data_IF_663406068339
#
_entry.id   IF_663406068339
#
_cell.length_a   1.000
_cell.length_b   1.000
_cell.length_c   1.000
_cell.angle_alpha   90.00
_cell.angle_beta   90.00
_cell.angle_gamma   90.00
#
_symmetry.space_group_name_H-M   'P 1'
#
loop_
_entity.id
_entity.type
_entity.pdbx_description
1 polymer ?
#
# COMPACT_ATOMS: atom_id res chain seq x y z
N UNK A 1 -10.42 15.68 -26.16
CA UNK A 1 -9.70 15.91 -24.87
C UNK A 1 -10.32 14.55 -24.17
N UNK A 2 -9.41 14.18 -22.90
CA UNK A 2 -10.49 13.65 -21.37
C UNK A 2 -8.85 13.80 -20.49
N UNK A 3 -9.25 14.60 -19.49
CA UNK A 3 -7.99 14.55 -18.48
C UNK A 3 -9.08 14.32 -16.67
N UNK A 4 -8.17 13.95 -15.87
CA UNK A 4 -8.50 13.83 -14.89
C UNK A 4 -7.86 14.58 -13.83
N UNK A 5 -7.88 15.10 -12.62
CA UNK A 5 -6.99 15.50 -11.72
C UNK A 5 -7.42 15.24 -10.36
N UNK A 6 -6.65 14.98 -9.53
CA UNK A 6 -6.81 15.20 -7.90
C UNK A 6 -6.14 16.18 -7.19
N UNK A 7 -6.63 16.51 -5.74
CA UNK A 7 -5.78 17.08 -5.27
C UNK A 7 -6.67 17.66 -3.83
N UNK A 8 -5.83 16.91 -2.69
CA UNK A 8 -6.09 17.29 -1.19
C UNK A 8 -4.82 18.15 -0.38
N UNK A 9 -5.89 19.37 -0.08
CA UNK A 9 -5.05 20.31 0.96
C UNK A 9 -5.68 20.82 1.96
N UNK A 10 -4.79 20.95 3.08
CA UNK A 10 -5.27 21.58 3.87
C UNK A 10 -5.43 20.35 5.42
N UNK A 11 -6.47 20.49 6.45
CA UNK A 11 -6.30 19.77 7.81
C UNK A 11 -7.96 19.98 7.90
N UNK A 12 -8.33 18.55 8.43
CA UNK A 12 -9.71 18.97 9.14
C UNK A 12 -10.39 19.87 10.31
N UNK A 13 -11.34 20.70 10.23
CA UNK A 13 -12.29 20.34 9.52
C UNK A 13 -12.63 20.98 8.02
N UNK A 14 -11.48 22.28 7.28
CA UNK A 14 -11.77 23.37 6.69
C UNK A 14 -11.21 22.33 5.57
N UNK A 15 -10.59 21.19 5.59
CA UNK A 15 -9.98 20.24 4.01
C UNK A 15 -10.68 20.40 2.76
N UNK A 16 -9.66 20.64 2.18
CA UNK A 16 -10.17 20.68 0.37
C UNK A 16 -10.00 19.53 0.52
N UNK A 17 -10.46 18.69 -0.58
CA UNK A 17 -10.47 17.70 -1.73
C UNK A 17 -11.24 18.12 -3.26
N UNK A 18 -10.38 17.99 -4.07
CA UNK A 18 -10.86 18.42 -5.62
C UNK A 18 -10.58 17.00 -6.64
N UNK A 19 -11.77 16.87 -6.72
CA UNK A 19 -11.66 16.04 -8.13
C UNK A 19 -12.15 16.93 -9.40
N UNK A 20 -11.35 16.98 -10.24
CA UNK A 20 -11.83 17.66 -11.63
C UNK A 20 -11.47 16.53 -12.87
N UNK A 21 -12.58 16.62 -13.95
CA UNK A 21 -12.45 16.38 -15.51
C UNK A 21 -12.20 17.80 -16.27
N UNK A 22 -11.48 17.80 -17.22
CA UNK A 22 -11.01 18.65 -18.19
C UNK A 22 -11.09 17.79 -18.92
N UNK A 23 -12.04 19.30 -20.42
CA UNK A 23 -11.88 18.01 -21.97
C UNK A 23 -12.65 19.07 -22.86
N UNK A 24 -12.80 18.59 -24.11
CA UNK A 24 -13.81 19.28 -24.78
C UNK A 24 -14.71 19.30 -24.78
N UNK A 25 -15.87 20.90 -24.54
CA UNK A 25 -17.23 20.87 -24.73
C UNK A 25 -17.96 20.26 -25.60
N UNK A 26 -17.45 19.52 -26.84
CA UNK A 26 -18.25 18.67 -27.68
C UNK A 26 -17.81 17.45 -27.08
N UNK A 27 -17.28 17.24 -26.66
CA UNK A 27 -16.46 15.76 -25.80
C UNK A 27 -17.57 15.25 -24.67
N UNK A 28 -17.52 13.92 -24.28
CA UNK A 28 -17.92 13.92 -22.95
C UNK A 28 -18.17 14.58 -21.37
N UNK A 29 -16.87 15.58 -21.28
CA UNK A 29 -16.97 16.72 -19.91
C UNK A 29 -18.05 17.74 -20.56
N UNK A 30 -17.84 17.88 -21.89
CA UNK A 30 -18.76 19.02 -22.05
C UNK A 30 -20.53 18.43 -21.91
N UNK A 31 -20.66 17.44 -22.41
CA UNK A 31 -21.55 16.71 -22.14
C UNK A 31 -22.10 16.15 -20.38
N UNK A 32 -21.33 15.75 -19.95
CA UNK A 32 -21.75 16.30 -18.45
C UNK A 32 -21.80 17.38 -17.55
N UNK A 33 -21.02 18.04 -18.33
CA UNK A 33 -21.57 19.74 -18.03
C UNK A 33 -22.65 19.89 -18.05
N UNK A 34 -23.52 19.77 -19.18
CA UNK A 34 -24.83 19.52 -19.77
C UNK A 34 -25.60 19.60 -19.16
N UNK A 35 -25.23 17.99 -18.75
CA UNK A 35 -26.62 17.13 -17.88
C UNK A 35 -26.20 17.84 -16.24
N UNK A 36 -25.28 17.90 -15.86
CA UNK A 36 -25.13 18.33 -14.82
C UNK A 36 -25.82 19.83 -14.44
N UNK A 37 -25.70 20.38 -15.26
CA UNK A 37 -26.10 21.62 -15.10
C UNK A 37 -27.62 22.05 -15.09
N UNK A 38 -28.15 21.13 -15.85
CA UNK A 38 -29.83 20.65 -15.87
C UNK A 38 -30.77 19.58 -14.87
N UNK A 39 -29.99 18.66 -14.57
CA UNK A 39 -30.09 17.61 -13.92
C UNK A 39 -30.44 17.98 -12.12
N UNK A 40 -30.42 18.23 -11.94
CA UNK A 40 -30.41 18.79 -9.97
C UNK A 40 -30.93 17.59 -9.09
N UNK A 41 -29.82 17.59 -7.93
CA UNK A 41 -30.28 16.20 -7.56
C UNK A 41 -30.34 17.57 -6.08
N UNK A 42 -31.49 16.89 -5.15
CA UNK A 42 -31.40 17.44 -3.63
C UNK A 42 -29.74 17.55 -3.13
N UNK A 43 -29.44 18.65 -2.84
CA UNK A 43 -28.60 18.73 -1.45
C UNK A 43 -27.25 18.92 -2.50
N UNK A 44 -27.11 18.69 -3.56
CA UNK A 44 -25.98 18.47 -4.84
C UNK A 44 -26.03 19.64 -6.05
N UNK A 45 -26.90 20.85 -5.91
CA UNK A 45 -27.16 21.42 -6.95
C UNK A 45 -25.42 22.18 -7.32
N UNK A 46 -25.66 22.09 -8.48
CA UNK A 46 -23.94 22.22 -9.62
C UNK A 46 -24.60 24.19 -9.41
N UNK A 47 -23.30 24.47 -9.33
CA UNK A 47 -23.25 26.03 -9.94
C UNK A 47 -22.01 26.16 -11.10
N UNK A 48 -22.59 27.84 -11.58
CA UNK A 48 -21.23 27.90 -11.98
C UNK A 48 -20.06 28.84 -11.14
N UNK A 49 -18.89 28.44 -11.68
CA UNK A 49 -17.75 28.78 -11.36
C UNK A 49 -17.65 30.31 -12.13
N UNK A 50 -17.74 31.66 -10.86
CA UNK A 50 -17.53 33.14 -11.23
C UNK A 50 -16.87 33.73 -10.47
N UNK A 51 -15.80 34.62 -11.03
CA UNK A 51 -14.97 35.66 -10.07
C UNK A 51 -15.49 36.31 -9.48
N UNK A 52 -16.34 37.32 -9.99
CA UNK A 52 -17.61 37.81 -9.37
C UNK A 52 -19.28 37.37 -10.07
N UNK A 53 -20.05 38.06 -9.60
CA UNK A 53 -21.40 38.20 -10.20
C UNK A 53 -21.32 38.83 -11.89
N UNK A 54 -21.55 38.54 -12.66
CA UNK A 54 -21.42 38.28 -14.08
C UNK A 54 -20.19 38.45 -14.71
N UNK A 55 -19.27 37.68 -13.99
CA UNK A 55 -18.01 37.17 -14.38
C UNK A 55 -17.65 35.75 -14.41
N UNK A 56 -18.03 35.39 -15.31
CA UNK A 56 -17.73 33.86 -15.80
C UNK A 56 -16.34 33.67 -15.54
N UNK A 57 -16.15 32.53 -15.20
CA UNK A 57 -14.48 32.07 -15.24
C UNK A 57 -14.29 31.42 -17.37
N UNK A 58 -13.37 31.54 -17.32
CA UNK A 58 -12.88 30.67 -18.13
C UNK A 58 -12.04 29.67 -18.19
N UNK A 59 -11.69 28.45 -18.77
CA UNK A 59 -12.56 27.66 -19.82
C UNK A 59 -14.05 27.50 -18.51
N UNK A 60 -14.86 27.27 -18.89
CA UNK A 60 -16.26 26.98 -18.72
C UNK A 60 -16.47 26.39 -17.55
N UNK A 61 -16.72 26.18 -15.98
CA UNK A 61 -16.97 25.37 -14.68
C UNK A 61 -17.41 25.35 -14.50
N UNK A 62 -18.10 24.24 -14.41
CA UNK A 62 -19.55 23.45 -13.24
C UNK A 62 -18.66 23.07 -11.98
N UNK A 63 -19.04 23.87 -10.86
CA UNK A 63 -18.69 23.02 -9.40
C UNK A 63 -19.89 22.17 -8.80
N UNK A 64 -19.61 20.78 -8.66
CA UNK A 64 -20.24 20.36 -7.82
C UNK A 64 -20.08 19.79 -6.78
N UNK A 65 -20.93 19.93 -5.21
CA UNK A 65 -20.92 19.64 -4.27
C UNK A 65 -20.93 18.26 -4.07
N UNK A 66 -19.32 17.79 -3.54
CA UNK A 66 -19.65 16.20 -3.08
C UNK A 66 -20.19 15.60 -1.69
N UNK A 67 -20.42 16.75 -1.23
CA UNK A 67 -21.17 16.63 -0.06
C UNK A 67 -22.33 16.75 0.05
N UNK A 68 -23.61 16.12 0.39
CA UNK A 68 -24.92 16.70 0.61
C UNK A 68 -24.93 17.97 1.83
N UNK A 69 -25.21 19.61 0.87
CA UNK A 69 -25.65 20.50 1.57
C UNK A 69 -26.70 20.42 2.36
N UNK A 70 -26.99 20.59 3.75
CA UNK A 70 -28.35 20.27 4.76
C UNK A 70 -29.09 21.28 4.92
N UNK A 71 -28.13 22.84 5.08
CA UNK A 71 -28.61 24.20 5.31
C UNK A 71 -27.98 25.29 4.63
N UNK A 72 -28.38 26.57 5.15
CA UNK A 72 -27.91 27.45 4.38
C UNK A 72 -26.54 28.01 4.62
N UNK A 73 -25.83 27.62 5.92
CA UNK A 73 -24.71 27.94 6.26
C UNK A 73 -23.55 27.04 5.34
N UNK A 74 -24.02 25.81 5.21
CA UNK A 74 -23.19 24.77 4.34
C UNK A 74 -23.21 25.38 2.87
N UNK A 75 -24.52 25.98 2.56
CA UNK A 75 -24.46 26.42 0.72
C UNK A 75 -23.80 28.20 1.02
N UNK A 76 -23.55 28.50 1.87
CA UNK A 76 -22.83 29.86 2.02
C UNK A 76 -21.52 29.49 1.88
N UNK A 77 -20.70 28.42 1.84
CA UNK A 77 -19.26 27.77 2.02
C UNK A 77 -19.12 27.41 0.56
N UNK A 78 -20.03 26.85 -0.10
CA UNK A 78 -19.79 26.56 -1.11
C UNK A 78 -20.33 27.79 -2.18
N UNK A 79 -21.13 27.88 -2.10
CA UNK A 79 -21.63 29.52 -3.36
C UNK A 79 -20.84 30.57 -3.08
N UNK A 80 -19.69 30.68 -1.86
CA UNK A 80 -19.05 31.75 -1.11
C UNK A 80 -17.69 31.72 -1.51
N UNK A 81 -16.66 30.93 -0.79
CA UNK A 81 -15.38 30.83 -0.40
C UNK A 81 -14.84 29.97 -1.48
N UNK A 82 -15.73 28.93 -1.53
CA UNK A 82 -15.08 27.55 -2.78
C UNK A 82 -15.68 28.15 -4.14
N UNK A 83 -16.67 28.68 -4.13
CA UNK A 83 -16.77 28.86 -5.85
C UNK A 83 -15.68 30.31 -6.02
N UNK A 84 -15.33 31.01 -5.71
CA UNK A 84 -14.54 31.90 -5.91
C UNK A 84 -13.23 31.23 -5.87
N UNK A 85 -12.75 30.46 -5.35
CA UNK A 85 -11.24 29.93 -5.31
C UNK A 85 -11.25 29.35 -6.01
N UNK A 86 -12.09 28.11 -6.65
CA UNK A 86 -12.16 27.59 -7.62
C UNK A 86 -12.23 28.40 -8.97
N UNK A 87 -12.67 29.42 -9.20
CA UNK A 87 -12.93 30.37 -10.65
C UNK A 87 -11.62 31.21 -10.64
N UNK A 88 -11.10 31.23 -8.88
CA UNK A 88 -9.42 31.54 -9.42
C UNK A 88 -8.72 31.07 -9.87
N UNK A 89 -8.60 30.04 -9.05
CA UNK A 89 -7.86 28.75 -9.70
C UNK A 89 -7.74 28.42 -11.25
N UNK A 90 -8.50 27.84 -11.81
CA UNK A 90 -9.30 27.62 -13.33
C UNK A 90 -7.95 29.63 -13.96
N UNK A 91 -9.11 30.65 -13.23
CA UNK A 91 -8.16 31.40 -13.99
C UNK A 91 -6.71 32.15 -14.61
N UNK A 92 -6.25 31.74 -12.71
CA UNK A 92 -4.57 31.22 -12.67
C UNK A 92 -4.06 30.83 -13.02
N UNK A 93 -4.64 29.41 -13.27
CA UNK A 93 -3.94 28.36 -14.65
C UNK A 93 -3.79 29.03 -15.92
N UNK A 94 -5.03 29.57 -16.17
CA UNK A 94 -4.81 30.19 -17.40
C UNK A 94 -3.62 30.87 -17.78
N UNK A 95 -3.77 32.60 -16.85
CA UNK A 95 -2.50 33.46 -16.44
C UNK A 95 -1.08 32.31 -16.65
N UNK A 96 -0.90 31.67 -16.14
CA UNK A 96 0.11 30.86 -15.93
C UNK A 96 0.51 29.96 -16.87
N UNK A 97 -0.67 29.59 -17.98
CA UNK A 97 -0.32 28.87 -19.13
C UNK A 97 -0.43 27.63 -18.93
N UNK A 98 -0.78 27.02 -17.98
CA UNK A 98 -0.91 25.63 -17.10
C UNK A 98 -2.10 24.67 -17.99
N UNK A 99 -3.35 25.99 -18.44
CA UNK A 99 -4.18 25.66 -19.50
C UNK A 99 -4.30 26.86 -20.57
N UNK A 100 -3.65 26.22 -21.91
CA UNK A 100 -3.87 27.05 -23.22
C UNK A 100 -4.54 28.17 -23.32
N UNK A 101 -4.34 29.86 -23.36
CA UNK A 101 -4.98 30.12 -23.65
C UNK A 101 -6.27 30.66 -25.13
N UNK A 102 -5.44 29.68 -26.00
CA UNK A 102 -6.68 29.63 -27.54
C UNK A 102 -7.26 28.32 -27.27
N UNK A 103 -7.14 26.98 -25.91
CA UNK A 103 -8.25 26.63 -26.16
C UNK A 103 -9.73 27.05 -25.22
N UNK A 104 -9.58 28.18 -24.71
CA UNK A 104 -10.37 28.62 -23.35
C UNK A 104 -11.94 28.45 -23.73
N UNK A 105 -12.46 28.69 -24.97
CA UNK A 105 -13.43 28.47 -25.60
C UNK A 105 -13.84 27.10 -25.91
N UNK A 106 -12.61 26.45 -26.11
CA UNK A 106 -13.15 24.86 -26.58
C UNK A 106 -12.76 23.56 -25.12
N UNK A 107 -12.73 24.25 -24.04
CA UNK A 107 -12.20 23.46 -23.20
C UNK A 107 -13.66 23.71 -22.06
N UNK A 108 -14.31 22.56 -21.06
CA UNK A 108 -15.12 22.59 -19.49
C UNK A 108 -14.27 22.10 -19.35
N UNK A 109 -14.70 22.13 -18.08
CA UNK A 109 -13.81 21.56 -16.43
C UNK A 109 -15.19 21.37 -15.66
N UNK A 110 -15.17 20.14 -15.03
CA UNK A 110 -16.27 20.02 -13.91
C UNK A 110 -15.22 19.58 -12.78
N UNK A 111 -15.81 20.36 -11.51
CA UNK A 111 -15.24 20.38 -10.45
C UNK A 111 -15.73 19.50 -9.55
N UNK A 112 -15.60 18.70 -8.76
CA UNK A 112 -15.83 18.27 -7.27
C UNK A 112 -15.22 18.55 -6.26
N UNK A 113 -16.51 19.49 -5.19
CA UNK A 113 -15.69 20.29 -4.43
C UNK A 113 -15.91 19.44 -2.84
N UNK A 114 -15.35 19.10 -1.83
CA UNK A 114 -15.50 18.63 -0.45
C UNK A 114 -15.46 19.80 -0.03
N UNK A 115 -16.10 19.92 1.18
CA UNK A 115 -16.57 20.75 2.02
C UNK A 115 -16.89 19.85 3.22
N UNK A 116 -16.10 20.02 4.82
CA UNK A 116 -17.02 19.02 5.36
C UNK A 116 -18.05 19.57 6.20
N UNK A 117 -18.98 19.22 6.77
CA UNK A 117 -20.01 19.03 7.66
C UNK A 117 -19.68 20.43 8.56
N UNK A 118 -18.73 19.83 9.15
CA UNK A 118 -18.41 20.86 10.62
C UNK A 118 -17.08 22.27 10.07
N UNK A 119 -17.09 22.32 9.05
CA UNK A 119 -15.83 23.36 8.27
C UNK A 119 -17.02 24.57 8.82
N UNK A 120 -15.82 25.87 9.38
CA UNK A 120 -16.04 26.56 9.90
C UNK A 120 -15.94 28.21 9.07
N UNK A 121 -14.19 27.96 9.21
CA UNK A 121 -13.49 28.97 8.53
C UNK A 121 -13.73 29.33 6.88
N UNK A 122 -14.56 30.40 6.49
CA UNK A 122 -13.86 31.09 5.29
C UNK A 122 -13.07 30.94 4.66
N UNK A 123 -12.06 31.62 5.10
CA UNK A 123 -10.76 31.88 4.88
C UNK A 123 -10.31 30.71 4.80
N UNK A 124 -9.85 30.06 5.26
CA UNK A 124 -9.20 28.83 5.30
C UNK A 124 -9.81 27.80 4.14
N UNK A 125 -11.09 27.60 4.23
CA UNK A 125 -12.46 27.15 3.08
C UNK A 125 -11.47 27.65 1.86
N UNK A 126 -11.43 28.64 1.18
CA UNK A 126 -10.80 29.70 0.21
C UNK A 126 -9.46 29.24 -0.41
N UNK A 127 -8.33 29.21 1.46
CA UNK A 127 -7.36 29.46 0.37
C UNK A 127 -7.16 27.83 0.26
N UNK A 128 -7.50 26.81 0.82
CA UNK A 128 -7.32 25.48 0.77
C UNK A 128 -8.04 24.96 -0.88
N UNK A 129 -9.01 25.53 -0.78
CA UNK A 129 -9.91 25.19 -2.42
C UNK A 129 -9.04 25.58 -3.45
N UNK A 130 -8.59 26.69 -3.07
CA UNK A 130 -7.65 27.55 -4.34
C UNK A 130 -6.77 26.40 -4.87
N UNK A 131 -5.85 25.99 -3.26
CA UNK A 131 -5.06 26.07 -3.74
C UNK A 131 -4.57 24.34 -4.19
N UNK A 132 -5.80 24.02 -3.89
CA UNK A 132 -5.81 22.30 -4.25
C UNK A 132 -6.39 22.22 -5.53
N UNK A 133 -7.26 23.23 -6.07
CA UNK A 133 -8.33 23.26 -7.39
C UNK A 133 -6.97 23.55 -8.44
N UNK A 134 -6.11 24.50 -8.46
CA UNK A 134 -4.94 24.87 -9.10
C UNK A 134 -3.79 23.70 -9.40
N UNK A 135 -3.71 22.81 -7.99
CA UNK A 135 -2.82 21.72 -8.01
C UNK A 135 -3.25 20.82 -8.85
N UNK A 136 -4.25 20.49 -8.51
CA UNK A 136 -5.46 19.17 -9.53
C UNK A 136 -5.34 19.71 -10.88
N UNK A 137 -5.34 20.48 -11.14
CA UNK A 137 -5.35 21.21 -12.71
C UNK A 137 -4.08 20.61 -13.05
N UNK A 138 -3.48 21.15 -12.64
CA UNK A 138 -1.77 21.25 -13.27
C UNK A 138 -1.68 20.33 -13.36
N UNK A 139 -1.65 18.54 -12.19
CA UNK A 139 -1.46 17.53 -12.16
C UNK A 139 -2.87 16.66 -13.51
N UNK A 140 -3.79 17.37 -13.83
CA UNK A 140 -4.63 16.95 -14.98
C UNK A 140 -4.03 17.39 -16.32
N UNK A 141 -3.43 18.33 -16.54
CA UNK A 141 -2.92 18.80 -17.58
C UNK A 141 -1.29 18.05 -18.23
N UNK A 142 -0.80 17.95 -16.89
CA UNK A 142 0.40 16.89 -16.82
C UNK A 142 0.18 15.23 -17.03
N UNK A 143 -1.00 15.04 -16.63
CA UNK A 143 -1.17 13.35 -16.58
C UNK A 143 -0.78 12.80 -15.59
N UNK A 144 -0.28 13.54 -14.32
CA UNK A 144 0.17 13.71 -13.41
C UNK A 144 -1.08 12.15 -12.29
N UNK A 145 -0.72 11.38 -11.41
CA UNK A 145 0.62 10.50 -11.56
C UNK A 145 1.24 9.62 -13.12
N UNK A 146 1.92 9.96 -13.37
CA UNK A 146 2.65 8.77 -14.52
C UNK A 146 2.71 7.25 -14.33
N UNK A 147 2.88 6.34 -14.79
CA UNK A 147 2.64 4.88 -14.51
C UNK A 147 3.75 4.71 -13.35
N UNK A 148 4.83 5.37 -13.70
CA UNK A 148 5.88 4.90 -13.11
C UNK A 148 5.32 5.55 -11.27
N UNK A 149 5.30 6.87 -11.10
CA UNK A 149 5.20 7.53 -10.03
C UNK A 149 3.85 6.47 -9.46
N UNK A 150 2.64 6.13 -10.14
CA UNK A 150 1.97 5.56 -9.56
C UNK A 150 2.36 4.14 -9.12
N UNK A 151 3.28 3.76 -9.60
CA UNK A 151 4.04 2.11 -9.75
C UNK A 151 4.46 2.01 -8.22
N UNK A 152 5.38 3.33 -7.58
CA UNK A 152 6.39 3.14 -6.80
C UNK A 152 5.66 3.78 -5.41
N UNK A 153 4.16 5.01 -5.55
CA UNK A 153 4.08 5.30 -4.65
C UNK A 153 2.49 4.45 -3.86
N UNK A 154 2.24 3.27 -4.93
CA UNK A 154 1.17 2.72 -4.01
C UNK A 154 0.95 1.60 -3.12
N UNK A 155 2.75 1.60 -2.75
CA UNK A 155 2.56 0.45 -1.79
C UNK A 155 3.62 1.28 -0.96
N UNK A 156 3.94 2.24 -0.69
CA UNK A 156 4.44 3.68 0.41
C UNK A 156 3.61 3.80 1.10
N UNK A 157 2.12 4.39 0.21
CA UNK A 157 1.47 5.47 1.35
C UNK A 157 0.13 4.91 1.68
N UNK A 158 -0.42 5.14 2.92
CA UNK A 158 -1.83 4.77 3.64
C UNK A 158 -2.85 5.93 3.47
N UNK A 159 -3.51 5.10 3.06
CA UNK A 159 -4.96 5.70 2.68
C UNK A 159 -5.49 6.30 3.84
N UNK A 160 -5.67 7.75 4.49
CA UNK A 160 -6.20 8.29 5.50
C UNK A 160 -7.29 7.49 6.54
N UNK A 161 -8.34 7.34 5.50
CA UNK A 161 -9.33 6.24 6.03
C UNK A 161 -9.41 4.74 6.24
N UNK A 162 -8.32 4.09 5.45
CA UNK A 162 -8.28 2.84 5.79
C UNK A 162 -7.70 2.46 7.63
N UNK A 163 -7.12 3.42 8.17
CA UNK A 163 -7.04 3.05 9.44
C UNK A 163 -5.58 2.03 10.06
N UNK A 164 -5.55 1.55 8.95
CA UNK A 164 -4.20 0.40 8.75
C UNK A 164 -3.51 0.63 7.46
N UNK A 165 -1.81 -0.08 7.31
CA UNK A 165 -1.31 -0.06 5.97
C UNK A 165 -1.07 -2.04 5.51
N UNK A 166 -1.35 -1.64 4.55
CA UNK A 166 -1.30 -2.93 3.50
C UNK A 166 0.47 -3.11 3.42
N UNK A 167 1.30 -3.48 4.28
CA UNK A 167 2.61 -4.00 3.63
C UNK A 167 2.59 -4.92 2.65
N UNK A 168 3.58 -4.47 1.74
CA UNK A 168 4.25 -5.60 0.93
C UNK A 168 5.97 -5.27 0.95
N UNK A 169 6.21 -6.78 0.12
CA UNK A 169 7.68 -6.87 0.34
C UNK A 169 8.03 -6.21 -0.82
N UNK A 170 8.29 -5.17 -1.12
CA UNK A 170 9.45 -4.22 -2.51
C UNK A 170 10.62 -3.63 -2.11
N UNK A 171 10.78 -3.49 -0.65
CA UNK A 171 12.36 -2.67 -0.42
C UNK A 171 12.38 -3.85 0.75
N UNK A 172 13.23 -4.82 0.31
CA UNK A 172 14.67 -5.75 0.94
C UNK A 172 15.50 -4.70 1.33
N UNK A 173 16.17 -5.12 2.50
CA UNK A 173 15.80 -6.73 3.37
C UNK A 173 15.00 -6.21 4.72
N UNK A 174 14.07 -7.41 4.65
CA UNK A 174 13.11 -7.57 6.09
C UNK A 174 13.74 -8.88 6.76
N UNK A 175 13.18 -8.49 8.35
CA UNK A 175 13.44 -8.89 9.42
C UNK A 175 12.24 -10.18 9.64
N UNK A 176 11.74 -11.40 9.62
CA UNK A 176 11.05 -12.12 9.67
C UNK A 176 11.18 -12.73 10.91
N UNK A 177 10.68 -12.59 11.79
CA UNK A 177 10.30 -13.06 13.33
C UNK A 177 9.21 -14.33 13.62
N UNK A 178 10.01 -15.66 13.57
CA UNK A 178 8.94 -16.81 13.48
C UNK A 178 8.88 -17.28 15.09
N UNK A 179 7.72 -16.93 15.20
CA UNK A 179 6.89 -16.89 16.61
C UNK A 179 6.42 -18.70 17.01
N UNK A 180 7.01 -19.83 17.25
CA UNK A 180 7.21 -21.37 17.63
C UNK A 180 6.58 -21.61 18.91
N UNK A 181 5.84 -20.47 19.50
CA UNK A 181 5.04 -20.80 20.71
C UNK A 181 3.99 -21.04 21.21
N UNK A 182 3.76 -21.96 21.15
CA UNK A 182 2.32 -22.68 20.91
C UNK A 182 1.60 -21.95 22.38
N UNK A 183 1.93 -21.01 22.84
CA UNK A 183 0.86 -20.41 23.99
C UNK A 183 0.69 -18.81 23.35
N UNK A 184 -0.61 -18.28 23.42
CA UNK A 184 -1.32 -17.00 22.69
C UNK A 184 -1.33 -16.54 23.72
N UNK A 185 -1.05 -15.98 25.04
CA UNK A 185 -0.94 -14.94 25.92
C UNK A 185 0.96 -15.00 26.32
N UNK A 186 1.73 -15.66 25.49
CA UNK A 186 3.08 -15.17 25.39
C UNK A 186 3.47 -14.11 24.00
N UNK A 187 2.70 -15.35 22.78
CA UNK A 187 2.68 -14.75 21.66
C UNK A 187 1.88 -12.65 21.62
N UNK A 188 0.62 -12.49 22.61
CA UNK A 188 0.37 -11.59 22.64
C UNK A 188 1.65 -10.54 23.20
N UNK A 189 2.35 -11.16 24.71
CA UNK A 189 2.89 -10.14 25.19
C UNK A 189 4.70 -10.62 23.93
N UNK A 190 4.98 -10.98 23.64
CA UNK A 190 6.23 -10.73 22.14
C UNK A 190 5.31 -9.73 21.40
N UNK A 191 4.35 -9.69 20.66
CA UNK A 191 4.14 -9.03 19.49
C UNK A 191 4.21 -7.20 20.01
N UNK A 192 3.47 -7.57 21.66
CA UNK A 192 3.62 -5.85 22.17
C UNK A 192 5.10 -5.68 21.87
N UNK A 193 5.86 -6.26 22.71
CA UNK A 193 7.20 -5.93 22.32
C UNK A 193 8.22 -5.88 21.38
N UNK A 194 8.22 -6.14 20.14
CA UNK A 194 8.60 -6.56 18.92
C UNK A 194 8.17 -4.97 18.36
N UNK A 195 9.82 -4.02 18.16
CA UNK A 195 9.06 -2.74 17.24
C UNK A 195 8.51 -2.55 16.32
N UNK A 196 7.60 -0.99 15.52
CA UNK A 196 7.02 -1.23 15.01
C UNK A 196 8.13 -1.03 13.81
N UNK A 197 8.01 -1.52 12.23
CA UNK A 197 8.62 -1.00 11.67
C UNK A 197 8.11 -1.79 10.00
N UNK A 198 8.77 -0.77 8.80
CA UNK A 198 8.06 -1.15 7.99
C UNK A 198 8.92 -2.72 7.26
N UNK A 199 10.22 -2.84 7.93
CA UNK A 199 10.79 -3.83 7.77
C UNK A 199 10.81 -5.24 8.29
N UNK A 200 9.66 -5.34 8.90
CA UNK A 200 9.56 -5.93 10.00
C UNK A 200 7.96 -7.09 9.57
N UNK A 201 8.81 -8.34 9.52
CA UNK A 201 7.30 -9.43 9.17
C UNK A 201 7.31 -10.42 10.33
N UNK A 202 5.92 -10.81 10.45
CA UNK A 202 5.68 -11.49 11.78
C UNK A 202 5.10 -13.19 11.13
N UNK A 203 5.87 -14.23 11.77
CA UNK A 203 5.42 -15.32 11.19
C UNK A 203 4.72 -16.15 12.47
N UNK A 204 3.41 -16.54 12.49
CA UNK A 204 2.54 -17.57 13.29
C UNK A 204 3.46 -18.95 12.57
N UNK A 205 4.52 -19.28 13.35
CA UNK A 205 5.60 -20.48 13.48
C UNK A 205 4.21 -21.84 13.13
N UNK A 206 4.92 -22.53 12.59
CA UNK A 206 4.39 -24.04 12.85
C UNK A 206 3.09 -24.91 14.37
N UNK A 207 4.12 -24.67 15.16
CA UNK A 207 3.50 -25.46 16.37
C UNK A 207 2.38 -24.42 17.02
N UNK A 208 2.86 -23.08 16.61
CA UNK A 208 1.62 -22.04 17.17
C UNK A 208 -0.24 -22.26 16.13
N UNK A 209 -0.01 -22.60 14.80
CA UNK A 209 -0.97 -23.12 13.86
C UNK A 209 -1.32 -24.35 14.16
N UNK A 210 -0.36 -25.13 14.65
CA UNK A 210 -1.19 -26.19 14.86
C UNK A 210 -1.91 -27.18 16.14
N UNK A 211 -1.50 -25.47 16.86
CA UNK A 211 -2.41 -25.61 18.44
C UNK A 211 -3.63 -25.11 18.19
N UNK A 212 -3.64 -23.38 17.45
CA UNK A 212 -4.72 -22.87 17.28
C UNK A 212 -5.44 -22.41 16.64
N UNK A 213 -5.13 -23.22 15.26
CA UNK A 213 -5.19 -22.96 13.80
C UNK A 213 -4.82 -21.83 13.07
N UNK A 214 -4.96 -21.95 12.21
CA UNK A 214 -5.02 -20.47 11.11
C UNK A 214 -5.59 -18.77 11.84
N UNK A 215 -6.54 -19.13 12.88
CA UNK A 215 -7.47 -18.03 13.29
C UNK A 215 -6.21 -17.32 14.36
N UNK A 216 -5.36 -17.87 14.45
CA UNK A 216 -4.10 -16.89 15.15
C UNK A 216 -3.70 -16.07 14.70
N UNK A 217 -3.77 -15.70 13.24
CA UNK A 217 -3.38 -14.69 12.68
C UNK A 217 -4.68 -13.67 12.76
N UNK A 218 -5.92 -14.06 13.46
CA UNK A 218 -6.81 -12.37 13.93
C UNK A 218 -6.16 -11.66 15.19
N UNK A 219 -5.54 -13.21 16.06
CA UNK A 219 -5.25 -12.17 16.75
C UNK A 219 -3.98 -11.49 17.11
N UNK A 220 -3.29 -12.27 15.89
CA UNK A 220 -1.64 -11.59 15.79
C UNK A 220 -2.21 -9.48 15.40
N UNK A 221 -3.03 -9.69 14.13
CA UNK A 221 -3.74 -8.55 13.75
C UNK A 221 -4.32 -7.56 14.67
N UNK A 222 -5.37 -7.92 15.44
CA UNK A 222 -5.77 -7.21 16.75
C UNK A 222 -4.68 -6.65 17.31
N UNK A 223 -3.46 -7.25 18.00
CA UNK A 223 -2.20 -6.95 18.35
C UNK A 223 -1.64 -5.60 17.68
N UNK A 224 -1.54 -6.14 15.81
CA UNK A 224 -0.21 -5.50 14.97
C UNK A 224 -1.40 -5.28 14.34
N UNK A 225 -2.41 -4.00 13.65
CA UNK A 225 -2.72 -4.10 12.27
C UNK A 225 -1.86 -3.92 11.40
N UNK A 226 -1.12 -3.31 11.37
CA UNK A 226 -0.64 -3.20 10.26
C UNK A 226 0.99 -4.49 9.58
N UNK A 227 0.66 -5.03 10.63
CA UNK A 227 1.88 -6.20 10.75
C UNK A 227 1.47 -7.13 9.22
N UNK A 228 3.40 -7.65 8.90
CA UNK A 228 3.13 -8.05 7.64
C UNK A 228 2.98 -9.57 8.38
N UNK A 229 1.58 -10.59 7.91
CA UNK A 229 1.91 -11.72 8.40
C UNK A 229 1.69 -13.13 7.63
N UNK A 230 3.10 -13.78 7.95
CA UNK A 230 3.16 -15.16 7.13
C UNK A 230 2.64 -16.46 8.53
N UNK A 231 1.86 -17.36 7.84
CA UNK A 231 1.00 -18.13 8.22
C UNK A 231 2.10 -19.83 7.65
N UNK A 232 2.93 -20.20 8.70
CA UNK A 232 3.62 -20.94 8.88
C UNK A 232 2.76 -22.69 8.41
N UNK A 233 1.91 -23.36 7.20
CA UNK A 233 1.68 -24.22 7.76
C UNK A 233 2.95 -25.33 7.10
N UNK A 234 3.75 -25.39 6.76
CA UNK A 234 4.14 -25.85 5.95
C UNK A 234 3.26 -26.95 4.91
N UNK A 235 2.65 -26.67 3.92
CA UNK A 235 1.90 -27.09 2.92
C UNK A 235 2.29 -28.37 2.84
N UNK A 236 1.74 -29.81 2.58
CA UNK A 236 2.43 -30.86 1.96
C UNK A 236 1.51 -30.99 1.01
N UNK A 237 -0.15 -31.23 1.17
CA UNK A 237 -1.02 -31.30 0.43
C UNK A 237 -2.31 -30.77 0.39
N UNK A 238 -2.95 -30.38 -0.51
CA UNK A 238 -3.72 -29.47 -0.75
C UNK A 238 -4.29 -28.22 -0.99
N UNK A 239 -2.97 -28.01 -1.69
CA UNK A 239 -1.89 -26.28 -1.56
C UNK A 239 -3.41 -25.58 -2.10
N UNK A 240 -4.78 -25.79 -2.72
CA UNK A 240 -5.08 -24.12 -3.10
C UNK A 240 -6.26 -24.19 -1.51
N UNK A 241 -6.94 -25.45 -1.15
CA UNK A 241 -7.62 -25.19 0.05
C UNK A 241 -6.62 -24.44 0.95
N UNK A 242 -5.83 -25.06 1.46
CA UNK A 242 -4.75 -24.37 2.64
C UNK A 242 -4.84 -22.80 2.29
N UNK A 243 -3.99 -22.60 0.91
CA UNK A 243 -3.85 -21.11 0.36
C UNK A 243 -5.21 -20.30 0.75
N UNK A 244 -6.03 -20.86 0.59
CA UNK A 244 -7.64 -20.15 0.51
C UNK A 244 -7.71 -19.98 2.27
N UNK A 245 -7.56 -20.74 2.59
CA UNK A 245 -8.11 -20.73 4.08
C UNK A 245 -7.04 -19.81 5.08
N UNK A 246 -5.95 -19.72 4.38
CA UNK A 246 -4.89 -18.95 4.71
C UNK A 246 -5.43 -17.16 4.30
N UNK A 247 -5.59 -16.78 3.21
CA UNK A 247 -5.99 -15.75 2.65
C UNK A 247 -7.34 -14.90 3.23
N UNK A 248 -8.20 -16.12 3.56
CA UNK A 248 -9.50 -16.00 4.52
C UNK A 248 -9.09 -15.77 5.95
N UNK A 249 -8.47 -16.10 6.65
CA UNK A 249 -7.63 -15.83 7.48
C UNK A 249 -7.16 -14.07 8.06
N UNK A 250 -6.70 -13.68 6.94
CA UNK A 250 -5.88 -12.27 6.24
C UNK A 250 -4.79 -12.16 6.83
N UNK A 251 -3.89 -13.30 6.55
CA UNK A 251 -2.70 -13.75 6.61
C UNK A 251 -2.11 -12.78 5.27
N UNK A 252 -0.79 -12.38 5.38
CA UNK A 252 -0.31 -11.98 3.78
C UNK A 252 0.24 -13.07 3.30
N UNK A 253 1.09 -13.78 4.00
CA UNK A 253 1.82 -14.97 2.61
C UNK A 253 1.32 -16.60 3.64
N UNK A 254 1.72 -17.69 3.00
CA UNK A 254 1.16 -18.87 2.97
C UNK A 254 2.49 -19.17 2.93
N UNK A 255 3.18 -20.62 3.85
CA UNK A 255 4.33 -21.35 3.70
C UNK A 255 4.41 -22.52 3.43
N UNK A 256 4.60 -23.12 2.26
CA UNK A 256 4.82 -24.68 1.75
C UNK A 256 5.98 -25.41 2.04
N UNK A 257 5.54 -26.39 1.83
CA UNK A 257 7.17 -27.33 1.88
C UNK A 257 7.44 -27.51 0.66
N UNK A 258 8.60 -27.42 0.15
CA UNK A 258 9.54 -27.34 -0.91
C UNK A 258 9.18 -29.50 -1.34
N UNK A 259 9.18 -30.12 -0.27
CA UNK A 259 9.03 -31.78 -0.07
C UNK A 259 7.34 -32.00 -0.70
N UNK A 260 6.53 -31.05 -1.13
CA UNK A 260 5.18 -31.49 -1.34
C UNK A 260 5.48 -31.60 -2.46
N UNK A 261 4.26 -32.55 -3.81
CA UNK A 261 4.69 -32.51 -5.39
C UNK A 261 4.21 -31.18 -6.03
N UNK A 262 5.13 -31.39 -6.76
CA UNK A 262 4.78 -30.25 -7.76
C UNK A 262 3.64 -29.42 -7.84
N UNK A 263 2.70 -30.34 -8.54
CA UNK A 263 1.30 -29.75 -8.48
C UNK A 263 0.56 -29.30 -7.26
N UNK A 264 1.01 -30.12 -6.18
CA UNK A 264 0.72 -29.21 -4.71
C UNK A 264 0.96 -27.80 -4.45
N UNK A 265 2.23 -27.52 -4.71
CA UNK A 265 3.43 -26.30 -4.81
C UNK A 265 2.22 -25.52 -5.95
N UNK A 266 2.14 -25.81 -7.04
CA UNK A 266 1.30 -24.98 -8.11
C UNK A 266 0.36 -24.54 -8.02
N UNK A 267 -0.57 -25.47 -6.80
CA UNK A 267 -2.06 -25.36 -7.18
C UNK A 267 -1.96 -23.72 -5.94
N UNK A 268 -0.76 -24.23 -4.83
CA UNK A 268 -1.30 -23.39 -3.91
C UNK A 268 -0.32 -21.78 -3.88
N UNK A 269 0.28 -21.74 -5.31
CA UNK A 269 1.00 -20.47 -5.78
C UNK A 269 0.00 -19.90 -6.43
N UNK A 270 -1.06 -20.62 -7.21
CA UNK A 270 -2.02 -20.27 -8.11
C UNK A 270 -3.05 -19.23 -7.09
N UNK A 271 -3.64 -19.98 -6.26
CA UNK A 271 -4.42 -19.71 -5.56
C UNK A 271 -4.38 -18.49 -4.73
N UNK A 272 -3.11 -18.32 -3.96
CA UNK A 272 -2.19 -17.37 -3.29
C UNK A 272 -2.61 -15.97 -4.19
N UNK A 273 -1.98 -15.76 -5.49
CA UNK A 273 -2.06 -15.23 -6.65
C UNK A 273 -3.40 -14.42 -6.74
N UNK A 274 -4.53 -16.02 -6.69
CA UNK A 274 -5.89 -15.45 -6.86
C UNK A 274 -5.93 -14.77 -5.57
N UNK A 275 -6.04 -14.87 -4.26
CA UNK A 275 -6.49 -14.26 -3.17
C UNK A 275 -5.67 -13.11 -2.69
N UNK A 276 -4.07 -12.57 -4.05
CA UNK A 276 -3.59 -11.46 -3.03
C UNK A 276 -2.92 -11.54 -2.00
N UNK A 277 -2.05 -12.75 -1.84
CA UNK A 277 -1.12 -13.06 -0.54
C UNK A 277 -0.43 -13.79 -1.49
N UNK A 278 1.06 -13.40 -0.81
CA UNK A 278 1.94 -14.37 -0.97
C UNK A 278 2.54 -15.95 -0.85
N UNK A 279 2.85 -16.32 -1.78
CA UNK A 279 3.11 -17.90 -1.58
C UNK A 279 4.94 -17.85 -1.02
N UNK A 280 5.46 -18.38 0.07
CA UNK A 280 6.65 -19.04 0.46
C UNK A 280 6.86 -20.42 -0.12
N UNK A 281 7.61 -20.69 -0.32
CA UNK A 281 7.99 -22.22 -0.26
C UNK A 281 9.61 -22.17 1.11
N UNK A 282 9.48 -23.00 2.01
CA UNK A 282 10.32 -24.07 2.63
C UNK A 282 10.73 -25.04 2.07
N UNK A 283 12.43 -24.83 2.12
CA UNK A 283 13.20 -25.38 1.44
C UNK A 283 14.11 -26.73 2.88
N UNK A 284 13.52 -26.80 3.65
CA UNK A 284 13.69 -27.09 5.12
C UNK A 284 13.54 -28.87 4.77
N UNK A 285 14.98 -29.40 4.54
CA UNK A 285 14.74 -31.00 4.53
C UNK A 285 14.90 -30.90 2.67
N UNK A 286 14.86 -30.39 2.04
CA UNK A 286 14.89 -30.32 0.49
C UNK A 286 16.73 -30.19 0.04
N UNK A 287 17.05 -31.48 -0.50
CA UNK A 287 18.16 -31.75 -1.12
C UNK A 287 18.65 -30.60 -2.01
N UNK A 288 17.71 -30.25 -3.05
CA UNK A 288 18.14 -29.00 -4.12
C UNK A 288 17.11 -28.72 -4.69
N UNK A 289 17.33 -27.25 -3.81
CA UNK A 289 16.14 -26.45 -4.00
C UNK A 289 15.87 -25.43 -4.80
N UNK A 290 16.97 -25.62 -6.08
CA UNK A 290 16.58 -24.52 -7.46
C UNK A 290 16.79 -25.86 -8.30
N UNK A 291 16.90 -26.90 -8.24
CA UNK A 291 15.99 -27.98 -9.06
C UNK A 291 14.47 -28.05 -8.70
N UNK A 292 13.65 -27.72 -7.44
CA UNK A 292 12.19 -27.88 -7.43
C UNK A 292 12.01 -26.71 -7.87
N UNK A 293 12.52 -25.51 -7.56
CA UNK A 293 12.14 -24.30 -8.29
C UNK A 293 12.38 -24.50 -10.12
N UNK A 294 13.22 -25.08 -10.44
CA UNK A 294 13.21 -25.03 -12.33
C UNK A 294 12.06 -26.00 -12.87
N UNK A 295 11.37 -27.10 -11.78
CA UNK A 295 10.06 -27.70 -12.09
C UNK A 295 9.32 -26.77 -12.21
N UNK A 296 8.93 -26.01 -11.36
CA UNK A 296 8.09 -25.14 -11.03
C UNK A 296 7.35 -24.37 -12.48
N UNK A 297 6.62 -23.96 -13.59
CA UNK A 297 6.05 -23.41 -14.02
C UNK A 297 5.43 -22.05 -13.74
N UNK A 298 5.05 -21.99 -12.69
CA UNK A 298 5.08 -21.06 -11.82
C UNK A 298 5.54 -20.51 -10.86
N UNK A 299 6.50 -19.60 -10.53
CA UNK A 299 6.95 -19.31 -9.34
C UNK A 299 6.33 -18.76 -8.33
N UNK A 300 7.02 -19.19 -7.27
CA UNK A 300 6.95 -18.30 -5.49
C UNK A 300 6.83 -17.06 -5.77
N UNK A 301 6.56 -16.27 -4.74
CA UNK A 301 7.20 -14.63 -3.98
C UNK A 301 8.10 -14.83 -3.66
N UNK A 302 8.44 -15.62 -2.63
CA UNK A 302 9.58 -16.20 -1.98
C UNK A 302 9.95 -17.60 -1.70
N UNK A 303 11.04 -17.59 -1.44
CA UNK A 303 12.08 -19.54 -1.50
C UNK A 303 12.81 -18.40 -0.09
N UNK A 304 12.32 -19.77 0.77
CA UNK A 304 13.41 -19.98 2.58
C UNK A 304 14.44 -20.83 2.36
N UNK A 305 15.23 -20.73 2.23
CA UNK A 305 16.20 -21.59 3.03
C UNK A 305 16.10 -22.17 4.34
N UNK A 306 15.92 -22.77 4.71
CA UNK A 306 15.90 -23.14 5.98
C UNK A 306 17.06 -24.52 6.07
N UNK A 307 18.03 -24.09 7.37
CA UNK A 307 19.15 -24.50 7.82
C UNK A 307 18.44 -25.84 8.64
N UNK A 308 18.78 -27.13 8.71
CA UNK A 308 18.16 -27.91 10.03
C UNK A 308 19.06 -27.11 10.88
N UNK A 309 18.15 -27.08 12.04
CA UNK A 309 19.26 -26.63 13.74
C UNK A 309 19.82 -27.69 13.66
N UNK A 310 20.00 -29.14 13.90
CA UNK A 310 20.42 -30.12 14.24
C UNK A 310 21.52 -30.54 13.37
N UNK A 311 21.51 -29.69 12.33
CA UNK A 311 22.91 -30.41 11.79
C UNK A 311 23.83 -29.57 11.13
N UNK A 312 24.90 -29.75 12.68
CA UNK A 312 26.12 -28.64 12.83
C UNK A 312 27.30 -29.24 12.04
N UNK A 313 27.57 -28.40 10.73
CA UNK A 313 28.59 -28.60 9.86
C UNK A 313 28.69 -27.42 9.05
N UNK A 314 30.48 -26.57 8.91
CA UNK A 314 30.84 -25.60 8.37
C UNK A 314 30.23 -25.04 7.09
N UNK A 315 29.83 -23.85 6.74
CA UNK A 315 30.79 -22.84 6.71
C UNK A 315 31.30 -23.16 5.25
N UNK A 316 30.34 -22.32 4.31
CA UNK A 316 30.82 -21.78 3.04
C UNK A 316 29.79 -21.67 2.50
N UNK A 317 28.66 -22.60 2.05
CA UNK A 317 27.97 -22.73 1.22
C UNK A 317 26.49 -22.70 2.01
N UNK A 318 26.27 -22.27 3.25
CA UNK A 318 25.25 -22.39 3.80
C UNK A 318 23.77 -22.16 3.59
N UNK A 319 23.34 -21.38 3.02
CA UNK A 319 22.07 -21.13 2.08
C UNK A 319 22.52 -21.22 0.36
N UNK A 320 22.83 -22.76 -0.18
CA UNK A 320 23.05 -22.59 -1.40
C UNK A 320 23.30 -21.33 -2.20
N UNK A 321 23.24 -21.70 -3.88
CA UNK A 321 23.44 -20.93 -5.05
C UNK A 321 22.06 -19.83 -4.91
N UNK A 322 22.02 -18.62 -3.88
CA UNK A 322 20.88 -17.66 -3.94
C UNK A 322 21.11 -16.90 -5.19
N UNK A 323 22.03 -16.56 -5.63
CA UNK A 323 22.15 -15.75 -6.99
C UNK A 323 21.45 -16.34 -7.95
N UNK A 324 21.50 -17.71 -8.36
CA UNK A 324 21.13 -18.37 -9.50
C UNK A 324 19.57 -18.52 -9.02
N UNK A 325 18.98 -18.63 -7.91
CA UNK A 325 17.93 -18.29 -7.87
C UNK A 325 16.96 -17.80 -8.10
N UNK A 326 17.32 -16.20 -7.69
CA UNK A 326 17.36 -15.04 -8.17
C UNK A 326 16.74 -14.44 -9.72
N UNK A 327 17.80 -15.36 -10.66
CA UNK A 327 17.72 -15.42 -11.82
C UNK A 327 16.36 -15.56 -12.49
N UNK A 328 15.48 -16.87 -11.85
CA UNK A 328 14.39 -17.62 -12.34
C UNK A 328 13.38 -16.50 -11.95
N UNK A 329 13.43 -15.28 -11.51
CA UNK A 329 12.54 -14.16 -11.73
C UNK A 329 12.83 -12.92 -10.72
N UNK A 330 12.65 -11.80 -11.29
CA UNK A 330 12.91 -10.27 -10.70
C UNK A 330 12.12 -10.25 -9.56
N UNK A 331 11.02 -10.43 -9.45
CA UNK A 331 10.79 -10.95 -8.09
C UNK A 331 10.81 -11.38 -7.34
N UNK A 332 11.58 -12.59 -7.78
CA UNK A 332 11.24 -14.08 -6.55
C UNK A 332 12.70 -13.50 -5.24
N UNK A 333 11.81 -13.26 -3.83
CA UNK A 333 12.71 -12.65 -2.78
C UNK A 333 13.22 -14.25 -2.19
N UNK A 334 14.36 -14.00 -1.93
CA UNK A 334 14.83 -15.16 -1.26
C UNK A 334 15.52 -14.63 0.40
N UNK A 335 14.48 -15.91 1.39
CA UNK A 335 14.62 -16.00 2.54
C UNK A 335 15.90 -16.68 3.40
N UNK A 336 16.55 -16.66 4.56
CA UNK A 336 17.11 -17.23 4.93
C UNK A 336 16.65 -17.71 6.66
N UNK A 337 16.98 -18.85 6.85
CA UNK A 337 16.41 -19.40 8.26
C UNK A 337 17.41 -20.36 8.48
N UNK A 338 17.63 -20.83 9.84
CA UNK A 338 18.16 -21.42 11.03
C UNK A 338 19.38 -21.01 11.50
N UNK A 339 18.91 -20.72 12.72
CA UNK A 339 19.86 -20.57 13.98
C UNK A 339 21.42 -19.40 13.62
N UNK A 340 20.73 -18.22 12.78
CA UNK A 340 21.18 -16.87 12.51
C UNK A 340 21.01 -15.86 13.97
N UNK A 341 21.69 -15.30 14.23
CA UNK A 341 22.05 -14.35 15.30
C UNK A 341 22.53 -13.06 14.31
N UNK A 342 22.63 -12.39 15.64
CA UNK A 342 22.97 -10.97 14.96
C UNK A 342 24.26 -10.14 14.10
N UNK A 343 24.85 -11.62 14.43
CA UNK A 343 26.88 -11.41 13.75
C UNK A 343 26.69 -11.50 12.63
N UNK A 344 25.75 -13.04 12.43
CA UNK A 344 25.56 -13.23 11.21
C UNK A 344 25.15 -12.60 10.05
N UNK A 345 23.85 -11.30 10.57
CA UNK A 345 23.06 -10.95 9.63
C UNK A 345 23.73 -10.31 8.52
N UNK A 346 25.38 -10.01 8.70
CA UNK A 346 25.64 -9.34 7.62
C UNK A 346 26.35 -10.01 6.49
N UNK A 347 26.65 -11.65 6.69
CA UNK A 347 27.02 -12.39 6.02
C UNK A 347 25.41 -12.85 4.95
N UNK A 348 24.75 -13.26 5.74
CA UNK A 348 23.28 -13.44 4.76
C UNK A 348 22.88 -12.26 4.06
N UNK A 349 23.46 -11.56 4.19
CA UNK A 349 22.66 -10.05 3.14
C UNK A 349 23.99 -9.92 2.30
N UNK A 350 24.92 -10.70 2.36
CA UNK A 350 26.14 -10.04 1.21
C UNK A 350 26.16 -11.51 0.42
N UNK A 351 25.49 -12.57 0.74
CA UNK A 351 25.01 -13.97 -0.45
C UNK A 351 23.78 -13.58 -1.01
N UNK A 352 23.29 -12.30 -0.78
CA UNK A 352 21.95 -12.19 -1.57
C UNK A 352 20.46 -12.10 -0.98
N UNK A 353 20.57 -12.40 0.05
CA UNK A 353 19.37 -12.93 0.96
C UNK A 353 18.63 -11.52 1.16
N UNK A 354 17.42 -11.81 0.79
CA UNK A 354 16.48 -10.36 1.07
C UNK A 354 15.52 -10.76 2.49
N UNK A 355 15.64 -11.40 3.32
CA UNK A 355 14.56 -11.77 3.61
C UNK A 355 15.33 -12.78 5.02
N UNK A 356 15.33 -12.11 6.39
CA UNK A 356 16.53 -12.84 7.25
C UNK A 356 15.30 -13.24 8.64
N UNK A 357 15.28 -14.87 8.54
CA UNK A 357 14.33 -15.20 9.25
C UNK A 357 14.40 -15.74 11.11
N UNK A 358 13.97 -15.15 12.13
CA UNK A 358 14.76 -15.16 13.21
C UNK A 358 13.66 -15.85 14.22
N UNK A 359 13.58 -16.92 14.71
CA UNK A 359 12.73 -17.67 16.00
C UNK A 359 13.48 -17.12 17.65
N UNK A 360 13.65 -18.43 17.80
CA UNK A 360 14.40 -18.82 19.20
C UNK A 360 15.05 -17.13 19.61
N UNK A 361 16.54 -16.79 18.67
CA UNK A 361 17.21 -15.53 19.54
C UNK A 361 16.62 -14.21 19.80
N UNK A 362 15.09 -13.99 19.43
CA UNK A 362 14.26 -13.01 19.12
C UNK A 362 13.47 -13.45 21.01
N UNK A 363 12.23 -14.58 20.27
CA UNK A 363 11.29 -14.66 21.14
C UNK A 363 11.60 -15.24 22.19
N UNK A 364 13.17 -15.92 23.02
CA UNK A 364 13.47 -16.54 23.84
C UNK A 364 14.75 -15.49 24.69
N UNK A 365 14.63 -13.87 24.18
CA UNK A 365 15.63 -13.05 24.66
C UNK A 365 15.01 -12.63 26.20
N UNK A 366 15.93 -11.67 27.03
CA UNK A 366 15.04 -11.55 28.31
C UNK A 366 14.84 -10.40 28.05
N UNK A 367 15.14 -9.56 26.64
CA UNK A 367 14.44 -8.22 26.11
C UNK A 367 14.28 -8.61 24.84
N UNK A 368 12.94 -8.53 24.37
CA UNK A 368 12.57 -9.08 23.16
C UNK A 368 12.63 -8.05 22.28
N UNK A 369 12.19 -6.43 22.76
CA UNK A 369 12.86 -5.24 22.32
C UNK A 369 13.52 -4.98 21.51
N UNK A 370 15.00 -4.93 22.54
CA UNK A 370 15.98 -4.64 22.06
C UNK A 370 16.78 -5.57 21.30
N UNK A 371 16.65 -6.96 21.18
CA UNK A 371 17.40 -7.87 20.29
C UNK A 371 16.26 -7.28 18.78
N UNK A 372 15.18 -7.13 19.30
CA UNK A 372 14.61 -6.98 17.75
C UNK A 372 15.36 -5.65 16.97
N UNK A 373 15.62 -4.83 17.64
CA UNK A 373 16.16 -3.80 17.26
C UNK A 373 17.41 -3.93 16.92
N UNK A 374 18.25 -4.94 17.57
CA UNK A 374 19.48 -4.70 17.07
C UNK A 374 19.68 -5.55 15.85
N UNK A 375 18.76 -6.87 15.61
CA UNK A 375 18.45 -7.27 14.36
C UNK A 375 18.00 -6.01 12.87
N UNK A 376 16.75 -5.30 13.58
CA UNK A 376 16.60 -4.30 12.22
C UNK A 376 17.57 -3.20 12.12
N UNK A 377 18.40 -3.12 12.87
CA UNK A 377 19.99 -1.93 12.88
C UNK A 377 20.82 -2.52 11.65
N UNK A 378 20.91 -3.86 11.51
CA UNK A 378 21.77 -4.34 10.50
C UNK A 378 21.42 -4.41 9.45
N UNK A 379 20.12 -4.92 9.33
CA UNK A 379 19.62 -4.26 7.37
C UNK A 379 19.60 -3.01 6.92
N UNK A 380 20.09 -2.03 7.82
CA UNK A 380 20.98 -0.81 7.33
C UNK A 380 19.53 -0.29 6.70
N UNK A 381 18.52 -0.43 6.79
CA UNK A 381 17.13 -0.04 5.50
C UNK A 381 16.90 0.93 6.63
N UNK A 382 16.21 2.38 6.43
CA UNK A 382 15.18 3.59 6.76
C UNK A 382 13.98 2.99 6.74
N UNK A 383 13.32 3.40 7.46
CA UNK A 383 11.96 3.34 7.33
C UNK A 383 11.40 4.16 6.07
N UNK A 384 10.28 3.92 5.61
CA UNK A 384 9.65 4.50 4.31
C UNK A 384 9.14 5.64 4.71
N UNK A 385 9.13 6.49 4.13
CA UNK A 385 8.58 8.18 4.08
C UNK A 385 7.26 7.71 3.54
N UNK A 386 6.02 8.09 4.36
CA UNK A 386 4.88 8.22 3.98
C UNK A 386 3.60 9.47 3.68
N UNK A 387 4.40 10.06 4.02
CA UNK A 387 3.91 11.70 4.55
C UNK A 387 3.98 12.58 2.85
N UNK A 388 4.76 12.42 2.16
CA UNK A 388 5.01 13.24 1.01
C UNK A 388 5.12 12.17 -0.65
N UNK A 389 4.59 12.75 -1.27
CA UNK A 389 4.52 11.60 -2.82
C UNK A 389 6.32 12.20 -3.15
N UNK A 390 6.27 11.38 -4.01
CA UNK A 390 7.83 11.60 -4.74
C UNK A 390 8.33 12.91 -5.96
N UNK A 391 6.86 13.22 -6.27
CA UNK A 391 7.09 14.98 -6.74
C UNK A 391 7.36 16.04 -5.98
N UNK A 392 7.13 15.88 -4.95
CA UNK A 392 6.96 17.10 -4.17
C UNK A 392 8.50 17.48 -3.34
N UNK A 393 9.27 17.24 -4.50
CA UNK A 393 10.82 17.51 -4.08
C UNK A 393 11.60 18.52 -5.33
#
# INVERSE_FOLDING_TARGET
>A
MFLVGEALIGEEPELAHIDLIIGEKTGPVGQAFANGFTQLSKGHTPLLSVIRPNLLTKPATLIVPKVTVKNMAQAAQIFGPAQTAVARAVADSVQEGVIPEDQLEELAVVVSVFIHPEAKDYNKIYRYNYGATKLAIERAMQGFPDSKTLMYEKDRTMHPIMGFKVVRLWNPPYLQVAIDIPDIDAVKSIIKQIPQSDHLIIEAGTPLIKRYGVNVVQSIREARPNAFVVADLKTLDTGNLEARMVADATADAIVISGLAPVSTIEKAIKEAKKTGIYAVIDMLNVDKPLSVLKALTIKPDVVELHRAIDTEGKAEHAWGDIPAMKKLSERLLVAVAGGIRVETVKEALKSGADIIVVGRAITKAKDVRSMTEQFLEELKQPEIDQYRVMTDF
#
